data_IF_777140866356
#
_entry.id   IF_777140866356
#
_cell.length_a   1.000
_cell.length_b   1.000
_cell.length_c   1.000
_cell.angle_alpha   90.00
_cell.angle_beta   90.00
_cell.angle_gamma   90.00
#
_symmetry.space_group_name_H-M   'P 1'
#
loop_
_entity.id
_entity.type
_entity.pdbx_description
1 polymer ?
#
# COMPACT_ATOMS: atom_id res chain seq x y z
N UNK A 1 -7.52 1.57 -15.51
CA UNK A 1 -6.55 1.61 -17.04
C UNK A 1 -5.20 0.58 -16.88
N UNK A 2 -4.17 0.99 -16.18
CA UNK A 2 -3.08 -0.14 -16.07
C UNK A 2 -3.54 -1.59 -15.94
N UNK A 3 -4.72 -1.85 -14.88
CA UNK A 3 -4.43 -3.33 -15.04
C UNK A 3 -5.31 -4.02 -16.18
N UNK A 4 -6.17 -2.73 -17.00
CA UNK A 4 -6.84 -3.66 -17.83
C UNK A 4 -5.86 -3.45 -19.36
N UNK A 5 -5.25 -2.42 -19.47
CA UNK A 5 -4.14 -2.48 -20.43
C UNK A 5 -2.98 -3.60 -20.22
N UNK A 6 -2.62 -3.68 -19.14
CA UNK A 6 -1.80 -5.18 -18.80
C UNK A 6 -2.62 -6.94 -19.20
N UNK A 7 -3.81 -6.91 -18.77
CA UNK A 7 -4.50 -7.90 -19.35
C UNK A 7 -4.58 -7.75 -20.57
N UNK A 8 -5.11 -6.66 -21.38
CA UNK A 8 -5.17 -6.59 -22.56
C UNK A 8 -4.08 -7.19 -23.64
N UNK A 9 -3.21 -6.63 -23.43
CA UNK A 9 -1.28 -7.17 -23.49
C UNK A 9 -1.16 -8.47 -23.39
N UNK A 10 -1.59 -8.89 -22.44
CA UNK A 10 -1.37 -10.78 -22.07
C UNK A 10 -2.08 -11.36 -22.87
N UNK A 11 -3.53 -11.18 -23.43
CA UNK A 11 -4.57 -11.65 -24.22
C UNK A 11 -4.02 -11.27 -25.25
N UNK A 12 -3.69 -10.33 -25.89
CA UNK A 12 -3.33 -9.92 -27.39
C UNK A 12 -1.98 -10.15 -27.52
N UNK A 13 -0.99 -10.93 -26.39
CA UNK A 13 0.39 -11.44 -27.07
C UNK A 13 1.38 -9.88 -27.51
N UNK A 14 0.90 -8.38 -26.66
CA UNK A 14 1.57 -7.31 -27.64
C UNK A 14 2.56 -7.25 -26.61
N UNK A 15 3.64 -6.44 -26.53
CA UNK A 15 4.22 -5.70 -25.66
C UNK A 15 3.85 -4.87 -25.26
N UNK A 16 4.04 -4.71 -23.94
CA UNK A 16 3.31 -3.43 -23.19
C UNK A 16 4.23 -2.28 -22.62
N UNK A 17 4.03 -0.90 -23.35
CA UNK A 17 4.90 0.02 -22.38
C UNK A 17 3.41 1.18 -21.72
N UNK A 18 4.16 1.43 -20.46
CA UNK A 18 3.73 1.90 -19.90
C UNK A 18 3.92 3.42 -19.53
N UNK A 19 2.80 4.44 -19.39
CA UNK A 19 3.44 5.96 -18.87
C UNK A 19 2.29 6.33 -17.64
N UNK A 20 3.19 6.07 -15.89
CA UNK A 20 2.20 6.51 -15.29
C UNK A 20 1.90 8.11 -15.64
N UNK A 21 0.62 8.71 -15.02
CA UNK A 21 0.36 9.73 -14.94
C UNK A 21 0.05 10.06 -13.64
N UNK A 22 -0.17 9.37 -12.79
CA UNK A 22 0.19 8.97 -11.15
C UNK A 22 0.99 8.16 -10.90
N UNK A 23 1.27 8.93 -9.25
CA UNK A 23 2.15 8.29 -8.42
C UNK A 23 1.06 7.69 -7.03
N UNK A 24 0.44 6.80 -7.78
CA UNK A 24 -0.50 6.47 -6.69
C UNK A 24 -0.22 4.65 -5.55
N UNK A 25 0.60 3.93 -6.75
CA UNK A 25 0.62 2.61 -6.35
C UNK A 25 1.78 2.54 -7.31
N UNK A 26 2.43 1.06 -7.61
CA UNK A 26 3.41 0.12 -8.23
C UNK A 26 2.92 -0.46 -9.72
N UNK A 27 1.77 -0.09 -9.62
CA UNK A 27 1.32 -1.10 -10.84
C UNK A 27 1.69 -1.10 -12.23
N UNK A 28 2.41 0.29 -12.48
CA UNK A 28 3.29 0.48 -14.03
C UNK A 28 3.83 -0.21 -14.14
N UNK A 29 4.95 -1.02 -12.99
CA UNK A 29 6.08 -1.27 -13.07
C UNK A 29 5.81 -2.92 -12.66
N UNK A 30 4.27 -3.64 -12.35
CA UNK A 30 4.35 -5.07 -11.50
C UNK A 30 3.45 -5.95 -12.99
N UNK A 31 3.46 -7.30 -12.57
CA UNK A 31 2.86 -8.23 -13.89
C UNK A 31 1.36 -8.12 -13.11
N UNK A 32 1.15 -7.78 -11.68
CA UNK A 32 -0.14 -8.55 -11.47
C UNK A 32 -1.26 -7.56 -12.13
N UNK A 33 -1.87 -7.94 -12.41
CA UNK A 33 -3.18 -7.41 -12.72
C UNK A 33 -4.37 -7.12 -11.43
N UNK A 34 -5.00 -6.73 -10.79
CA UNK A 34 -5.82 -6.50 -10.11
C UNK A 34 -7.52 -6.22 -10.48
N UNK A 35 -8.22 -7.24 -10.66
CA UNK A 35 -9.56 -7.15 -11.00
C UNK A 35 -10.55 -6.85 -10.35
N UNK A 36 -11.49 -5.86 -10.23
CA UNK A 36 -12.81 -5.85 -9.80
C UNK A 36 -13.74 -6.25 -10.19
N UNK A 37 -15.22 -6.44 -9.80
CA UNK A 37 -16.29 -6.57 -10.09
C UNK A 37 -17.05 -4.95 -10.41
N UNK A 38 -18.25 -4.91 -11.18
CA UNK A 38 -18.52 -4.18 -11.74
C UNK A 38 -19.54 -2.78 -10.08
N UNK A 39 -19.41 -4.00 -9.02
CA UNK A 39 -20.03 -2.90 -7.84
C UNK A 39 -18.50 -2.32 -7.10
N UNK A 40 -17.26 -2.42 -7.87
CA UNK A 40 -15.65 -1.86 -6.94
C UNK A 40 -15.32 -2.88 -6.01
N UNK A 41 -15.85 -4.05 -5.67
CA UNK A 41 -15.54 -5.11 -4.93
C UNK A 41 -14.48 -5.82 -5.51
N UNK A 42 -13.22 -6.44 -4.69
CA UNK A 42 -12.04 -6.72 -5.16
C UNK A 42 -12.30 -8.39 -5.57
N UNK A 43 -12.08 -8.78 -7.05
CA UNK A 43 -12.52 -9.71 -7.47
C UNK A 43 -11.42 -11.19 -7.37
N UNK A 44 -10.08 -10.65 -7.71
CA UNK A 44 -8.68 -11.25 -7.77
C UNK A 44 -8.00 -10.60 -8.67
N UNK A 45 -6.59 -11.35 -8.29
CA UNK A 45 -5.41 -11.12 -8.93
C UNK A 45 -4.90 -12.07 -9.57
N UNK A 46 -4.77 -11.12 -11.09
CA UNK A 46 -4.19 -12.14 -12.39
C UNK A 46 -2.45 -11.91 -12.69
N UNK A 47 -2.19 -12.68 -13.24
CA UNK A 47 -0.75 -12.36 -13.74
C UNK A 47 -0.20 -12.46 -14.55
N UNK A 48 0.63 -11.74 -15.31
CA UNK A 48 1.24 -11.93 -17.03
C UNK A 48 2.59 -12.35 -16.69
N UNK A 49 3.02 -13.15 -17.86
CA UNK A 49 4.13 -13.76 -17.53
C UNK A 49 5.58 -12.97 -17.81
N UNK A 50 5.28 -11.11 -17.69
CA UNK A 50 6.24 -10.83 -17.54
C UNK A 50 5.48 -9.62 -17.21
N UNK A 51 6.73 -8.54 -17.19
CA UNK A 51 6.09 -6.67 -16.42
C UNK A 51 6.08 -5.72 -17.79
N UNK A 52 6.16 -4.78 -17.95
CA UNK A 52 5.91 -3.81 -18.86
C UNK A 52 6.88 -3.79 -19.49
N UNK A 53 7.21 -3.89 -20.95
CA UNK A 53 8.81 -3.78 -21.31
C UNK A 53 9.07 -2.02 -20.70
N UNK A 54 8.57 -1.78 -20.90
CA UNK A 54 9.22 -0.31 -20.63
C UNK A 54 8.66 0.61 -19.67
N UNK A 55 8.83 1.22 -18.74
CA UNK A 55 8.07 2.15 -17.62
C UNK A 55 8.58 3.88 -18.16
N UNK A 56 7.79 5.09 -18.51
CA UNK A 56 8.50 5.78 -18.79
C UNK A 56 7.35 6.86 -17.58
N UNK A 57 8.33 7.37 -16.50
CA UNK A 57 7.92 8.21 -15.66
C UNK A 57 8.20 9.62 -15.92
N UNK A 58 7.19 10.68 -16.24
CA UNK A 58 7.26 11.88 -16.35
C UNK A 58 6.97 12.41 -14.92
N UNK A 59 8.12 13.38 -14.19
CA UNK A 59 7.84 14.01 -13.08
C UNK A 59 7.22 15.39 -13.00
N UNK A 60 7.20 15.80 -14.16
CA UNK A 60 6.19 17.00 -14.96
C UNK A 60 4.48 16.59 -14.81
N UNK A 61 4.03 16.04 -15.64
CA UNK A 61 2.84 15.18 -15.39
C UNK A 61 2.32 14.81 -14.29
N UNK A 62 3.23 13.85 -13.17
CA UNK A 62 2.65 13.56 -11.83
C UNK A 62 2.56 14.94 -11.03
N UNK A 63 3.71 16.02 -11.37
CA UNK A 63 3.55 16.90 -10.51
C UNK A 63 2.08 17.56 -10.56
N UNK A 64 1.74 17.91 -12.10
CA UNK A 64 0.30 18.38 -12.31
C UNK A 64 -1.10 17.23 -12.00
N UNK A 65 -0.85 16.17 -11.47
CA UNK A 65 -1.97 15.00 -11.38
C UNK A 65 -2.83 15.68 -9.99
N UNK A 66 -4.24 14.98 -9.60
CA UNK A 66 -4.83 15.15 -8.61
C UNK A 66 -4.21 14.79 -7.28
N UNK A 67 -3.72 15.66 -6.50
CA UNK A 67 -3.31 15.34 -4.89
C UNK A 67 -3.65 14.23 -4.67
N UNK A 68 -4.62 13.96 -4.05
CA UNK A 68 -5.19 12.66 -3.30
C UNK A 68 -4.62 11.33 -3.72
N UNK A 69 -4.15 11.33 -5.22
CA UNK A 69 -3.64 9.74 -5.50
C UNK A 69 -2.44 10.15 -5.31
N UNK A 70 -1.50 11.34 -5.18
CA UNK A 70 -0.09 11.28 -5.16
C UNK A 70 0.06 10.85 -3.32
N UNK A 71 -0.72 11.50 -2.61
CA UNK A 71 -0.99 11.69 -1.06
C UNK A 71 -1.54 10.16 -0.46
N UNK A 72 -1.95 9.64 -1.31
CA UNK A 72 -2.45 8.45 -1.25
C UNK A 72 -1.69 6.83 -1.60
N UNK A 73 -0.84 7.24 -2.28
CA UNK A 73 0.37 6.45 -3.11
C UNK A 73 1.49 6.72 -2.16
N UNK A 74 1.66 7.68 -1.00
CA UNK A 74 2.67 7.73 0.01
C UNK A 74 2.48 6.98 1.08
N UNK A 75 0.72 6.77 1.09
CA UNK A 75 0.47 5.88 2.19
C UNK A 75 0.41 4.40 1.65
N UNK A 76 0.25 4.19 0.87
CA UNK A 76 0.25 2.75 -0.19
C UNK A 76 1.47 2.39 0.12
N UNK A 77 2.93 3.14 -0.35
CA UNK A 77 4.01 2.50 -0.82
C UNK A 77 4.81 2.22 0.43
N UNK A 78 4.43 2.74 1.42
CA UNK A 78 5.03 2.83 3.07
C UNK A 78 4.74 1.45 3.61
N UNK A 79 3.36 0.56 3.07
CA UNK A 79 3.08 -0.76 3.80
C UNK A 79 4.02 -1.74 3.45
N UNK A 80 4.48 -1.43 2.19
CA UNK A 80 5.28 -2.77 1.48
C UNK A 80 6.58 -3.03 2.63
N UNK A 81 7.41 -1.61 2.90
CA UNK A 81 8.56 -2.22 3.52
C UNK A 81 7.96 -2.93 4.94
N UNK A 82 7.27 -2.89 5.40
CA UNK A 82 6.38 -3.64 6.21
C UNK A 82 5.90 -4.55 6.34
N UNK A 83 5.05 -4.90 5.42
CA UNK A 83 4.22 -5.86 5.09
C UNK A 83 5.30 -7.37 4.56
N UNK A 84 6.10 -7.05 3.98
CA UNK A 84 6.68 -8.37 3.05
C UNK A 84 7.57 -8.86 3.91
N UNK A 85 8.53 -8.15 4.95
CA UNK A 85 9.51 -8.82 5.60
C UNK A 85 8.14 -9.19 6.99
N UNK A 86 7.29 -9.14 7.65
CA UNK A 86 6.38 -9.98 7.99
C UNK A 86 5.68 -10.83 7.93
N UNK A 87 5.25 -10.88 6.67
CA UNK A 87 5.01 -12.46 6.07
C UNK A 87 5.61 -13.25 5.55
N UNK A 88 7.35 -12.28 4.95
CA UNK A 88 8.44 -13.75 5.14
C UNK A 88 8.78 -14.21 6.09
N UNK A 89 8.65 -13.48 7.85
CA UNK A 89 9.65 -13.82 8.41
C UNK A 89 9.22 -15.63 9.02
N UNK A 90 10.87 -15.87 9.37
CA UNK A 90 10.73 -17.43 9.62
C UNK A 90 10.85 -18.43 8.81
N UNK A 91 10.21 -17.60 7.10
CA UNK A 91 10.15 -18.63 6.41
C UNK A 91 11.74 -18.86 5.51
N UNK A 92 11.98 -20.35 5.05
CA UNK A 92 12.64 -20.27 4.04
C UNK A 92 13.02 -19.71 2.84
N UNK A 93 13.58 -18.90 2.41
CA UNK A 93 13.42 -17.94 1.37
C UNK A 93 14.52 -18.15 0.27
N UNK A 94 14.13 -18.23 -0.89
CA UNK A 94 14.38 -18.52 -2.07
C UNK A 94 15.92 -17.13 -2.33
N UNK A 95 16.73 -16.97 -3.00
CA UNK A 95 17.39 -15.93 -3.10
C UNK A 95 16.97 -14.72 -3.64
N UNK A 96 16.00 -14.91 -4.57
CA UNK A 96 15.23 -14.37 -5.45
C UNK A 96 14.16 -13.86 -4.43
N UNK A 97 13.45 -14.45 -3.93
CA UNK A 97 12.48 -13.71 -3.06
C UNK A 97 13.10 -13.09 -1.48
N UNK A 98 14.78 -13.44 -1.29
CA UNK A 98 15.63 -12.95 -0.45
C UNK A 98 15.96 -11.10 -0.79
N UNK A 99 16.01 -11.23 -2.22
CA UNK A 99 16.20 -10.20 -2.95
C UNK A 99 14.77 -9.51 -3.05
N UNK A 100 13.63 -9.57 -3.02
CA UNK A 100 12.27 -8.97 -3.14
C UNK A 100 12.13 -8.24 -1.60
N UNK A 101 12.73 -9.01 -0.43
CA UNK A 101 12.18 -8.56 0.88
C UNK A 101 12.97 -7.21 0.92
N UNK A 102 14.71 -7.57 0.96
CA UNK A 102 15.45 -6.04 0.94
C UNK A 102 15.22 -5.26 -0.10
N UNK A 103 14.42 -5.83 -1.44
CA UNK A 103 14.30 -4.31 -1.83
C UNK A 103 12.68 -3.55 -1.07
N UNK A 104 11.86 -4.24 -0.73
CA UNK A 104 11.09 -3.71 -0.05
C UNK A 104 11.09 -3.20 1.23
N UNK A 105 12.30 -3.40 2.04
CA UNK A 105 12.72 -2.43 2.82
C UNK A 105 13.95 -1.08 3.09
N UNK A 106 13.31 -0.78 1.02
CA UNK A 106 14.25 0.02 0.83
C UNK A 106 12.93 1.47 0.27
N UNK A 107 11.92 1.33 0.39
CA UNK A 107 10.63 2.13 0.59
C UNK A 107 10.81 3.02 1.57
N UNK A 108 10.50 3.17 2.20
CA UNK A 108 9.67 4.25 3.37
C UNK A 108 11.07 5.05 3.84
N UNK A 109 12.34 4.76 3.56
CA UNK A 109 13.55 5.88 3.84
C UNK A 109 13.03 6.72 2.35
N UNK A 110 12.96 7.11 1.73
CA UNK A 110 12.34 7.98 0.75
C UNK A 110 11.66 8.62 0.75
N UNK A 111 10.72 7.99 1.06
CA UNK A 111 9.08 8.62 1.35
C UNK A 111 8.92 9.46 2.81
N UNK A 112 9.57 8.82 3.45
CA UNK A 112 9.73 9.35 5.29
C UNK A 112 10.39 10.91 5.21
N UNK A 113 12.07 10.91 3.74
CA UNK A 113 12.86 11.64 3.43
C UNK A 113 11.84 13.24 2.62
N UNK A 114 11.24 12.44 1.73
CA UNK A 114 11.05 13.74 0.91
C UNK A 114 9.45 13.67 0.78
N UNK A 115 8.60 12.33 1.18
CA UNK A 115 6.99 12.81 0.70
C UNK A 115 6.33 13.97 1.28
N UNK A 116 6.65 14.94 2.04
CA UNK A 116 5.86 15.54 2.32
C UNK A 116 6.30 16.97 1.90
N UNK A 117 7.50 17.29 1.44
CA UNK A 117 8.27 18.62 0.24
C UNK A 117 7.91 17.90 -0.94
N UNK A 118 7.68 16.61 -0.96
CA UNK A 118 7.08 16.60 -2.42
C UNK A 118 5.87 16.35 -2.95
N UNK A 119 5.01 16.06 -1.52
CA UNK A 119 3.60 16.13 -2.02
C UNK A 119 2.97 17.66 -1.63
N UNK A 120 3.97 18.90 -1.25
CA UNK A 120 3.71 20.18 -1.22
C UNK A 120 3.81 20.82 -2.48
N UNK A 121 5.35 20.08 -3.88
CA UNK A 121 5.35 20.42 -4.90
C UNK A 121 4.19 19.92 -5.63
N UNK A 122 3.66 18.97 -5.44
CA UNK A 122 2.17 18.70 -6.21
C UNK A 122 1.18 19.48 -5.94
N UNK A 123 0.86 19.93 -4.52
CA UNK A 123 -0.03 21.17 -4.26
C UNK A 123 0.29 22.56 -5.16
N UNK A 124 1.43 22.72 -5.58
CA UNK A 124 2.07 23.99 -6.30
C UNK A 124 2.31 23.78 -7.97
N UNK A 125 1.51 22.58 -8.17
CA UNK A 125 1.85 21.97 -9.17
C UNK A 125 3.58 22.06 -10.12
N UNK A 126 4.37 21.68 -9.27
CA UNK A 126 5.62 22.14 -9.26
C UNK A 126 6.89 21.01 -9.02
N UNK A 127 7.79 20.86 -10.20
CA UNK A 127 9.15 20.18 -9.65
C UNK A 127 10.03 20.35 -9.03
N UNK A 128 10.19 20.00 -7.77
CA UNK A 128 11.13 20.40 -7.22
C UNK A 128 11.82 19.15 -6.56
N UNK A 129 13.28 19.04 -6.26
CA UNK A 129 14.36 17.64 -5.92
C UNK A 129 13.73 16.74 -5.47
N UNK A 130 12.63 16.75 -4.11
CA UNK A 130 12.27 16.20 -3.61
C UNK A 130 11.39 14.83 -4.31
N UNK A 131 10.63 15.42 -5.28
CA UNK A 131 9.70 14.82 -6.55
C UNK A 131 10.07 13.76 -6.79
N UNK A 132 10.78 13.70 -7.25
CA UNK A 132 11.71 12.59 -8.22
C UNK A 132 11.68 11.20 -7.26
N UNK A 133 12.48 11.39 -6.48
CA UNK A 133 12.83 10.82 -5.15
C UNK A 133 11.63 10.06 -4.73
N UNK A 134 10.68 10.85 -4.32
CA UNK A 134 9.51 10.43 -3.77
C UNK A 134 8.44 9.56 -4.90
N UNK A 135 8.66 9.90 -6.16
CA UNK A 135 7.62 9.22 -7.40
C UNK A 135 8.52 7.41 -7.17
N UNK A 136 10.01 7.40 -7.45
CA UNK A 136 10.74 6.65 -7.39
C UNK A 136 10.34 5.50 -6.23
N UNK A 137 9.98 6.46 -5.22
CA UNK A 137 9.64 5.23 -3.75
C UNK A 137 8.39 5.35 -3.62
N UNK A 138 7.18 5.90 -4.61
CA UNK A 138 5.81 5.12 -4.69
C UNK A 138 5.93 3.85 -5.69
N UNK A 139 6.05 4.27 -6.91
CA UNK A 139 6.16 3.48 -8.16
C UNK A 139 7.19 1.98 -8.50
N UNK A 140 8.58 2.67 -8.28
CA UNK A 140 9.84 1.66 -8.41
C UNK A 140 9.69 0.58 -7.41
N UNK A 141 10.84 1.53 -6.14
CA UNK A 141 11.02 0.66 -5.46
C UNK A 141 9.85 -0.62 -4.91
N UNK A 142 8.50 -0.91 -4.35
CA UNK A 142 7.65 -1.23 -4.31
C UNK A 142 7.72 -2.34 -5.07
N UNK A 143 7.39 -2.05 -6.70
CA UNK A 143 7.24 -2.44 -7.80
C UNK A 143 8.61 -3.60 -7.96
N UNK A 144 9.70 -3.27 -7.62
CA UNK A 144 11.31 -3.84 -7.76
C UNK A 144 10.71 -5.16 -6.85
N UNK A 145 10.61 -5.01 -5.42
CA UNK A 145 9.97 -5.79 -4.40
C UNK A 145 8.91 -6.85 -5.02
N UNK A 146 8.27 -6.49 -5.26
CA UNK A 146 6.92 -7.19 -6.26
C UNK A 146 7.59 -8.53 -7.36
N UNK A 147 8.37 -7.62 -8.20
CA UNK A 147 9.19 -8.35 -8.96
C UNK A 147 9.44 -9.97 -8.64
N UNK A 148 10.60 -9.74 -7.04
CA UNK A 148 10.87 -11.13 -6.81
C UNK A 148 10.11 -11.40 -5.41
N UNK A 149 8.82 -11.76 -5.11
CA UNK A 149 8.26 -12.12 -4.65
C UNK A 149 6.68 -12.56 -4.86
N UNK A 150 6.18 -13.30 -4.31
CA UNK A 150 4.98 -14.15 -4.91
C UNK A 150 3.74 -13.24 -3.87
N UNK A 151 2.62 -13.54 -4.68
CA UNK A 151 1.04 -12.75 -4.43
C UNK A 151 1.36 -12.97 -2.69
N UNK A 152 1.18 -13.81 -2.67
CA UNK A 152 0.64 -14.49 -0.89
C UNK A 152 1.76 -13.58 0.37
N UNK A 153 3.34 -13.31 -0.45
CA UNK A 153 4.52 -12.29 0.81
C UNK A 153 4.27 -10.79 0.53
N UNK A 154 3.75 -10.58 -0.61
CA UNK A 154 3.11 -8.68 -1.09
C UNK A 154 2.36 -8.23 -0.58
N UNK A 155 1.29 -8.92 0.45
CA UNK A 155 0.70 -8.01 1.41
C UNK A 155 0.42 -8.72 2.71
N UNK A 156 -0.04 -8.16 3.88
CA UNK A 156 -0.61 -8.64 5.08
C UNK A 156 -1.75 -7.74 5.58
N UNK A 157 -1.82 -7.24 7.24
CA UNK A 157 -2.78 -7.06 7.98
C UNK A 157 -3.23 -5.55 7.24
N UNK A 158 -1.91 -4.46 7.16
CA UNK A 158 -2.29 -3.48 6.42
C UNK A 158 -3.43 -3.12 5.09
N UNK A 159 -3.07 -4.53 4.24
CA UNK A 159 -4.00 -4.72 2.59
C UNK A 159 -4.84 -5.63 3.68
N UNK A 160 -5.33 -6.20 4.13
CA UNK A 160 -6.35 -6.86 4.90
C UNK A 160 -7.53 -6.28 5.15
N UNK A 161 -7.21 -5.25 6.28
CA UNK A 161 -7.88 -3.90 6.70
C UNK A 161 -8.70 -3.08 5.43
N UNK A 162 -7.80 -3.39 4.50
CA UNK A 162 -8.53 -2.01 3.34
C UNK A 162 -9.18 -3.41 2.71
N UNK A 163 -8.66 -3.95 2.25
CA UNK A 163 -9.88 -5.13 1.81
C UNK A 163 -11.42 -5.40 2.52
N UNK A 164 -11.11 -5.35 3.59
CA UNK A 164 -12.37 -5.33 5.34
C UNK A 164 -12.70 -4.28 4.79
N UNK A 165 -12.39 -3.32 5.10
CA UNK A 165 -13.04 -1.51 4.90
C UNK A 165 -13.97 -1.48 3.10
N UNK A 166 -13.54 -2.19 2.37
CA UNK A 166 -14.44 -2.14 1.10
C UNK A 166 -15.79 -2.87 1.46
N UNK A 167 -16.17 -3.65 2.31
CA UNK A 167 -17.05 -4.16 2.40
C UNK A 167 -17.65 -4.10 3.61
N UNK A 168 -17.30 -3.55 4.65
CA UNK A 168 -17.75 -2.93 6.30
C UNK A 168 -18.65 -1.81 5.74
N UNK A 169 -19.73 -1.19 6.49
CA UNK A 169 -20.08 0.03 6.39
C UNK A 169 -19.44 1.05 7.00
N UNK A 170 -19.22 2.07 6.04
CA UNK A 170 -18.18 3.02 6.58
C UNK A 170 -19.03 4.49 5.94
N UNK A 171 -18.48 5.48 6.55
CA UNK A 171 -18.28 6.88 6.33
C UNK A 171 -17.68 7.62 4.79
N UNK A 172 -17.72 8.21 4.02
CA UNK A 172 -17.39 8.92 3.30
C UNK A 172 -16.51 7.66 2.14
N UNK A 173 -15.73 8.35 1.37
CA UNK A 173 -15.43 7.61 -0.13
C UNK A 173 -13.71 8.01 0.50
N UNK A 174 -12.98 6.55 0.50
CA UNK A 174 -11.53 6.25 1.17
C UNK A 174 -10.87 6.23 -0.09
N UNK A 175 -9.71 6.47 0.00
CA UNK A 175 -8.73 5.89 -1.38
C UNK A 175 -7.91 4.78 -0.44
N UNK A 176 -7.76 3.72 -1.22
CA UNK A 176 -6.79 2.61 -1.05
C UNK A 176 -5.28 2.54 -0.18
N UNK A 177 -4.66 3.61 -0.51
CA UNK A 177 -3.66 4.15 0.40
C UNK A 177 -3.55 4.84 1.17
N UNK A 178 -4.56 5.15 2.19
CA UNK A 178 -4.81 6.04 2.80
C UNK A 178 -5.54 5.02 4.12
N UNK A 179 -6.44 4.55 3.67
CA UNK A 179 -7.01 3.32 4.15
C UNK A 179 -5.43 2.09 4.95
N UNK A 180 -4.85 2.03 3.58
CA UNK A 180 -3.82 0.93 4.03
C UNK A 180 -2.41 1.68 4.48
N UNK A 181 -2.54 2.63 4.81
CA UNK A 181 -1.46 3.55 5.86
C UNK A 181 -2.26 3.27 7.02
N UNK A 182 -3.40 3.49 7.34
CA UNK A 182 -3.93 3.24 9.18
C UNK A 182 -3.58 1.81 8.92
N UNK A 183 -4.07 0.81 8.30
CA UNK A 183 -3.52 -0.54 8.51
C UNK A 183 -2.31 -0.66 8.90
N UNK A 184 -1.49 -0.38 8.36
CA UNK A 184 -0.19 -0.18 8.80
C UNK A 184 0.12 -0.16 10.20
N UNK A 185 -0.32 1.30 10.34
CA UNK A 185 0.12 1.50 11.90
C UNK A 185 -0.98 0.41 12.96
N UNK A 186 -1.55 0.01 12.14
CA UNK A 186 -2.39 -1.19 13.46
C UNK A 186 -1.38 -2.59 13.49
N UNK A 187 -0.92 -2.72 12.35
CA UNK A 187 -0.14 -3.72 12.05
C UNK A 187 1.35 -3.45 12.79
N UNK A 188 1.77 -2.59 13.21
CA UNK A 188 2.97 -2.38 13.67
C UNK A 188 2.64 -2.13 15.20
N UNK A 189 1.46 -2.21 15.69
CA UNK A 189 1.15 -1.46 16.83
C UNK A 189 0.74 -3.04 17.45
N UNK A 190 0.62 -3.89 16.37
CA UNK A 190 -0.02 -5.30 16.91
C UNK A 190 1.35 -6.08 16.97
N UNK A 191 1.83 -6.02 15.99
CA UNK A 191 3.27 -7.15 16.31
C UNK A 191 4.54 -6.01 17.04
N UNK A 192 4.23 -5.06 17.14
CA UNK A 192 5.27 -4.75 18.79
C UNK A 192 6.23 -3.97 18.23
N UNK A 193 6.33 -3.24 16.99
CA UNK A 193 7.05 -2.43 16.00
C UNK A 193 6.47 -1.09 16.68
N UNK A 194 7.03 -0.27 17.84
CA UNK A 194 6.28 0.82 17.95
C UNK A 194 7.16 1.73 17.99
N UNK A 195 8.15 1.70 17.72
CA UNK A 195 9.38 2.74 17.03
C UNK A 195 8.87 3.20 15.65
N UNK A 196 9.01 2.21 14.73
CA UNK A 196 8.46 2.20 13.70
C UNK A 196 7.42 2.83 13.69
N UNK A 197 6.02 2.52 13.91
CA UNK A 197 4.89 2.67 14.19
C UNK A 197 4.62 4.53 14.68
N UNK A 198 5.59 4.52 15.54
CA UNK A 198 5.63 6.00 16.14
C UNK A 198 6.27 7.14 14.31
N UNK A 199 7.29 6.69 13.79
CA UNK A 199 7.68 7.40 12.48
C UNK A 199 6.62 7.38 11.82
N UNK A 200 5.65 6.33 11.54
CA UNK A 200 4.72 6.22 10.33
C UNK A 200 3.29 7.60 10.76
N UNK A 201 2.75 7.10 12.10
CA UNK A 201 2.15 7.90 12.77
C UNK A 201 2.14 9.50 12.60
N UNK A 202 3.63 9.97 13.18
CA UNK A 202 4.06 10.96 12.98
C UNK A 202 3.93 11.55 11.23
N UNK A 203 4.58 10.44 11.07
CA UNK A 203 4.33 10.88 8.92
C UNK A 203 3.14 11.60 8.72
N UNK A 204 1.74 10.45 8.92
CA UNK A 204 0.90 9.96 8.66
C UNK A 204 0.03 11.90 8.84
N UNK A 205 0.21 11.97 10.78
CA UNK A 205 -0.33 13.51 11.13
C UNK A 205 -0.11 14.51 10.00
N UNK A 206 1.70 14.53 9.80
CA UNK A 206 2.42 15.66 9.37
C UNK A 206 1.63 15.73 7.51
N UNK A 207 1.06 15.04 7.49
CA UNK A 207 0.42 15.15 5.48
C UNK A 207 -1.04 15.04 5.66
N UNK A 208 -1.72 14.74 7.12
CA UNK A 208 -3.13 14.20 6.78
C UNK A 208 -3.46 13.17 6.56
N UNK A 209 -2.93 12.00 6.33
CA UNK A 209 -3.11 10.73 6.48
C UNK A 209 -3.54 10.30 7.35
N UNK A 210 -4.97 8.90 7.04
CA UNK A 210 -5.43 8.17 8.09
C UNK A 210 -4.66 8.11 9.27
N UNK A 211 -4.91 8.17 10.35
CA UNK A 211 -4.58 7.66 11.84
C UNK A 211 -5.19 7.16 12.87
N UNK A 212 -6.93 7.12 12.79
CA UNK A 212 -7.58 7.27 13.85
C UNK A 212 -8.62 5.93 12.72
N UNK A 213 -9.64 5.51 13.64
CA UNK A 213 -10.68 4.87 12.94
C UNK A 213 -11.95 5.85 12.08
N UNK A 214 -12.10 6.84 12.72
CA UNK A 214 -12.98 8.19 12.20
C UNK A 214 -12.22 8.54 10.93
N UNK A 215 -11.15 8.53 10.50
CA UNK A 215 -10.50 9.17 9.42
C UNK A 215 -10.66 8.12 8.16
N UNK A 216 -10.90 7.13 8.64
CA UNK A 216 -11.34 6.09 7.27
C UNK A 216 -13.37 5.72 7.77
N UNK A 217 -14.10 6.62 8.41
CA UNK A 217 -15.40 6.62 8.47
C UNK A 217 -16.11 5.74 9.35
N UNK A 218 -14.92 4.99 10.38
CA UNK A 218 -15.72 4.15 11.22
C UNK A 218 -15.54 4.08 12.19
N UNK A 219 -16.72 3.81 13.07
CA UNK A 219 -16.99 4.53 14.11
C UNK A 219 -16.27 3.80 15.39
N UNK A 220 -15.36 4.59 16.23
CA UNK A 220 -14.83 3.94 16.79
C UNK A 220 -15.03 2.90 17.93
N UNK A 221 -16.43 2.98 18.16
CA UNK A 221 -17.37 2.48 18.71
C UNK A 221 -17.38 0.80 18.56
N UNK A 222 -17.82 0.95 17.33
CA UNK A 222 -18.08 -0.47 16.33
C UNK A 222 -17.03 -1.11 15.45
N UNK A 223 -15.90 -1.30 15.87
CA UNK A 223 -15.05 -1.63 14.57
C UNK A 223 -14.93 -3.13 14.59
N UNK A 224 -15.82 -4.06 15.04
CA UNK A 224 -15.23 -5.65 15.45
C UNK A 224 -15.87 -6.08 13.72
N UNK A 225 -16.68 -5.16 12.93
CA UNK A 225 -17.12 -6.23 11.70
C UNK A 225 -15.50 -5.76 10.64
N UNK A 226 -15.06 -4.41 11.16
CA UNK A 226 -13.82 -4.38 10.21
C UNK A 226 -12.79 -5.55 10.77
N UNK A 227 -12.65 -5.98 11.97
CA UNK A 227 -11.60 -6.59 12.63
C UNK A 227 -11.82 -8.21 12.35
N UNK A 228 -13.34 -8.66 12.20
CA UNK A 228 -13.66 -9.71 11.75
C UNK A 228 -13.37 -9.78 10.69
N UNK A 229 -13.75 -9.12 9.82
CA UNK A 229 -13.52 -9.37 7.85
C UNK A 229 -12.15 -9.65 7.59
N UNK A 230 -11.30 -8.52 8.48
CA UNK A 230 -10.17 -8.31 7.49
C UNK A 230 -9.15 -9.94 7.95
N UNK A 231 -8.96 -10.96 9.05
CA UNK A 231 -8.57 -11.86 9.34
C UNK A 231 -9.25 -12.70 7.82
N UNK A 232 -10.08 -12.78 7.74
CA UNK A 232 -10.48 -14.02 5.94
C UNK A 232 -9.97 -13.57 4.89
N UNK A 233 -9.69 -11.92 4.55
CA UNK A 233 -8.53 -11.80 3.47
C UNK A 233 -7.74 -13.02 3.07
N UNK A 234 -7.39 -12.91 1.54
CA UNK A 234 -6.02 -13.45 1.01
C UNK A 234 -5.04 -12.69 1.60
N UNK A 235 -4.82 -11.74 1.92
CA UNK A 235 -3.38 -10.83 2.35
C UNK A 235 -3.21 -11.61 3.90
N UNK A 236 -4.37 -12.26 4.82
CA UNK A 236 -3.61 -13.42 5.96
C UNK A 236 -3.48 -14.28 5.58
N UNK A 237 -3.17 -15.45 4.21
CA UNK A 237 -3.16 -16.46 4.56
C UNK A 237 -1.81 -16.79 4.55
N UNK A 238 -0.42 -15.97 4.65
CA UNK A 238 0.79 -15.77 4.97
C UNK A 238 1.08 -15.02 6.26
N UNK A 239 1.32 -15.57 7.53
CA UNK A 239 1.89 -14.54 8.47
C UNK A 239 2.74 -15.15 9.46
N UNK A 240 4.07 -14.89 10.61
CA UNK A 240 4.44 -15.12 11.24
C UNK A 240 4.35 -15.93 11.90
N UNK A 241 2.93 -15.73 12.82
CA UNK A 241 2.08 -16.54 13.79
C UNK A 241 0.67 -16.29 13.62
N UNK A 242 -0.32 -17.45 14.70
CA UNK A 242 -1.60 -17.15 14.43
C UNK A 242 -2.15 -15.86 14.94
N UNK A 243 -2.76 -14.83 14.27
CA UNK A 243 -3.11 -13.58 14.33
C UNK A 243 -4.47 -13.65 14.67
N UNK A 244 -5.22 -13.15 15.91
CA UNK A 244 -6.68 -13.36 16.17
C UNK A 244 -7.27 -12.42 16.24
N UNK A 245 -8.82 -11.98 16.99
CA UNK A 245 -9.44 -11.01 16.67
C UNK A 245 -9.04 -10.20 18.19
N UNK A 246 -8.73 -10.58 18.68
CA UNK A 246 -8.11 -9.99 20.34
C UNK A 246 -7.07 -8.88 19.67
N UNK A 247 -6.34 -9.25 19.03
CA UNK A 247 -5.14 -8.75 18.65
C UNK A 247 -4.80 -8.00 17.81
N UNK A 248 -6.07 -8.01 16.86
CA UNK A 248 -6.08 -6.13 15.98
C UNK A 248 -6.80 -5.49 16.82
N UNK A 249 -7.98 -6.20 17.52
CA UNK A 249 -8.75 -5.14 18.19
C UNK A 249 -8.12 -4.52 19.24
N UNK A 250 -7.26 -5.25 19.94
CA UNK A 250 -6.55 -4.10 20.71
C UNK A 250 -5.37 -3.23 19.83
N UNK A 251 -4.67 -4.14 19.03
CA UNK A 251 -4.08 -2.77 18.11
C UNK A 251 -4.90 -1.15 17.97
N UNK A 252 -5.87 -2.18 17.12
CA UNK A 252 -6.91 -0.72 16.89
C UNK A 252 -6.77 0.56 18.46
N UNK A 253 -7.29 -0.42 19.27
CA UNK A 253 -7.47 0.58 20.23
C UNK A 253 -6.56 1.34 21.20
N UNK A 254 -5.55 0.43 20.72
CA UNK A 254 -4.48 1.08 21.41
C UNK A 254 -3.61 1.91 20.55
N UNK A 255 -3.96 2.26 19.08
CA UNK A 255 -3.60 3.25 18.25
C UNK A 255 -4.84 4.42 17.97
N UNK A 256 -5.97 4.25 18.99
CA UNK A 256 -7.01 5.11 18.70
C UNK A 256 -6.49 6.51 20.36
N UNK A 257 -5.89 6.10 21.55
CA UNK A 257 -5.53 6.35 22.29
C UNK A 257 -4.49 6.91 22.37
N UNK A 258 -3.51 6.96 21.03
CA UNK A 258 -2.93 8.22 20.68
C UNK A 258 -3.49 9.31 20.01
N UNK A 259 -4.42 9.36 19.94
CA UNK A 259 -5.39 10.76 19.54
C UNK A 259 -6.19 11.26 20.13
N UNK A 260 -6.03 11.27 21.70
CA UNK A 260 -6.94 11.54 22.94
C UNK A 260 -5.40 11.88 24.01
#
# INVERSE_FOLDING_TARGET
>A
AVDTSKWASHLLKKPLFTFPTLASNCASVTAVCIMYNPDHSFRGSIYRDRNAYHTFINTEIIAHSPREYFWAGLGDALAKQYEVPFSARGMDLTWVQQTGVRNAQNVAPGILKYGKEALAAVDRQEVNDALEPAILSIIVAPGMASVCIEDDLDSSLAHAIYNSHTRTPHKGNHLHGAVVNYGLQVMLTMDRQLEERDKIYNFAKSIDLPHCLADIGIDPAHPDELVQNCLHTKDMRVKPYDITFDMVYKAMMDLEKLNH
#
